data_IF_417396899798
#
_entry.id   IF_417396899798
#
_cell.length_a   1.000
_cell.length_b   1.000
_cell.length_c   1.000
_cell.angle_alpha   90.00
_cell.angle_beta   90.00
_cell.angle_gamma   90.00
#
_symmetry.space_group_name_H-M   'P 1'
#
loop_
_entity.id
_entity.type
_entity.pdbx_description
1 polymer ?
#
# COMPACT_ATOMS: atom_id res chain seq x y z
N UNK A 1 76.54 25.61 -4.74
CA UNK A 1 75.67 25.74 -4.87
C UNK A 1 74.60 25.29 -5.62
N UNK A 2 74.11 24.05 -5.14
CA UNK A 2 72.86 23.69 -5.85
C UNK A 2 72.14 23.41 -5.23
N UNK A 3 70.61 24.26 -5.85
CA UNK A 3 69.52 24.45 -4.91
C UNK A 3 68.97 23.11 -5.10
N UNK A 4 67.86 22.43 -4.23
CA UNK A 4 67.47 21.61 -4.41
C UNK A 4 65.73 21.76 -5.35
N UNK A 5 65.57 20.61 -6.08
CA UNK A 5 64.46 20.52 -6.54
C UNK A 5 63.00 19.73 -5.76
N UNK A 6 62.18 20.87 -5.57
CA UNK A 6 60.93 20.71 -4.51
C UNK A 6 60.00 19.66 -5.15
N UNK A 7 59.57 18.52 -4.75
CA UNK A 7 58.02 17.88 -4.19
C UNK A 7 57.31 17.70 -5.59
N UNK A 8 57.63 17.40 -5.98
CA UNK A 8 56.59 16.40 -7.55
C UNK A 8 55.72 14.95 -7.28
N UNK A 9 56.45 14.29 -6.30
CA UNK A 9 55.76 12.68 -6.31
C UNK A 9 55.09 13.29 -4.54
N UNK A 10 54.90 14.15 -4.13
CA UNK A 10 54.03 14.47 -2.95
C UNK A 10 52.29 14.81 -3.77
N UNK A 11 52.49 15.79 -5.18
CA UNK A 11 51.20 15.91 -5.61
C UNK A 11 50.76 15.57 -6.12
N UNK A 12 51.34 14.34 -7.01
CA UNK A 12 50.27 13.27 -7.94
C UNK A 12 50.27 12.24 -6.95
N UNK A 13 50.56 11.72 -5.57
CA UNK A 13 50.07 10.85 -4.70
C UNK A 13 48.20 11.45 -4.24
N UNK A 14 48.35 12.82 -3.70
CA UNK A 14 47.16 13.34 -3.24
C UNK A 14 46.13 13.80 -4.19
N UNK A 15 46.91 13.38 -5.49
CA UNK A 15 45.68 13.90 -6.43
C UNK A 15 44.80 12.67 -6.87
N UNK A 16 45.57 11.36 -6.93
CA UNK A 16 44.96 10.07 -6.78
C UNK A 16 44.60 9.54 -5.47
N UNK A 17 44.65 9.84 -4.14
CA UNK A 17 43.56 9.99 -3.28
C UNK A 17 42.49 11.00 -3.71
N UNK A 18 42.23 11.96 -4.18
CA UNK A 18 41.32 13.06 -4.34
C UNK A 18 40.30 12.09 -5.59
N UNK A 19 41.18 11.78 -6.37
CA UNK A 19 40.18 10.75 -7.33
C UNK A 19 39.63 9.77 -6.81
N UNK A 20 40.41 8.75 -6.33
CA UNK A 20 39.50 8.00 -5.41
C UNK A 20 38.64 8.42 -4.75
N UNK A 21 38.76 9.17 -3.84
CA UNK A 21 37.37 9.89 -3.22
C UNK A 21 36.64 10.15 -4.11
N UNK A 22 36.45 11.33 -4.83
CA UNK A 22 35.83 11.34 -5.75
C UNK A 22 34.25 10.49 -6.73
N UNK A 23 35.41 9.47 -7.15
CA UNK A 23 34.84 7.98 -7.80
C UNK A 23 34.42 7.24 -6.60
N UNK A 24 34.17 7.11 -5.06
CA UNK A 24 33.45 6.31 -4.21
C UNK A 24 32.40 7.27 -3.94
N UNK A 25 32.08 8.81 -3.28
CA UNK A 25 31.87 9.94 -3.77
C UNK A 25 30.69 9.83 -5.03
N UNK A 26 31.26 9.66 -6.21
CA UNK A 26 29.92 9.54 -7.57
C UNK A 26 29.43 8.08 -7.08
N UNK A 27 30.03 7.21 -6.45
CA UNK A 27 29.65 5.40 -6.92
C UNK A 27 28.23 5.36 -6.03
N UNK A 28 28.41 6.29 -4.30
CA UNK A 28 27.81 6.22 -3.29
C UNK A 28 26.50 7.04 -3.35
N UNK A 29 26.72 8.27 -4.41
CA UNK A 29 25.68 8.71 -4.88
C UNK A 29 24.98 7.76 -6.07
N UNK A 30 25.11 7.59 -6.40
CA UNK A 30 24.84 6.50 -7.80
C UNK A 30 23.79 5.44 -6.76
N UNK A 31 24.64 4.91 -5.78
CA UNK A 31 23.89 4.17 -5.07
C UNK A 31 22.96 4.43 -4.55
N UNK A 32 22.90 5.60 -4.07
CA UNK A 32 21.98 6.29 -3.37
C UNK A 32 20.57 6.66 -4.47
N UNK A 33 20.91 7.36 -5.22
CA UNK A 33 19.99 7.49 -6.52
C UNK A 33 19.03 6.31 -6.88
N UNK A 34 20.03 5.30 -7.02
CA UNK A 34 18.86 3.72 -8.00
C UNK A 34 18.18 3.41 -6.56
N UNK A 35 18.97 3.32 -5.26
CA UNK A 35 17.69 3.21 -4.07
C UNK A 35 16.98 3.77 -3.75
N UNK A 36 16.71 5.37 -4.24
CA UNK A 36 15.50 6.29 -4.04
C UNK A 36 14.58 5.79 -5.07
N UNK A 37 15.07 5.72 -6.42
CA UNK A 37 14.21 5.41 -7.63
C UNK A 37 13.72 3.80 -7.66
N UNK A 38 13.85 3.22 -7.10
CA UNK A 38 13.05 1.54 -7.16
C UNK A 38 11.95 2.00 -7.42
N UNK A 39 10.89 0.81 -7.82
CA UNK A 39 9.70 1.07 -8.19
C UNK A 39 9.41 0.39 -6.90
N UNK A 40 7.77 0.87 -6.47
CA UNK A 40 7.29 0.04 -5.28
C UNK A 40 6.51 -0.90 -5.67
N UNK A 41 6.77 -1.99 -4.72
CA UNK A 41 6.59 -3.82 -5.02
C UNK A 41 4.78 -3.94 -4.43
N UNK A 42 4.21 -2.54 -3.58
CA UNK A 42 2.80 -3.05 -3.06
C UNK A 42 1.22 -3.34 -4.42
N UNK A 43 1.96 -3.22 -6.03
CA UNK A 43 0.74 -3.58 -6.77
C UNK A 43 0.45 -4.44 -6.69
N UNK A 44 0.70 -5.91 -6.38
CA UNK A 44 -0.10 -7.02 -6.55
C UNK A 44 -0.91 -7.51 -5.08
N UNK A 45 -0.50 -6.91 -4.02
CA UNK A 45 -1.21 -6.93 -2.98
C UNK A 45 -2.38 -5.91 -2.74
N UNK A 46 -1.98 -4.46 -3.46
CA UNK A 46 -3.78 -3.72 -3.65
C UNK A 46 -4.87 -4.25 -5.05
N UNK A 47 -4.37 -4.73 -6.00
CA UNK A 47 -4.78 -5.88 -6.99
C UNK A 47 -5.84 -6.56 -6.44
N UNK A 48 -4.90 -7.83 -5.53
CA UNK A 48 -5.63 -8.72 -4.62
C UNK A 48 -6.44 -8.22 -3.77
N UNK A 49 -5.98 -7.19 -2.73
CA UNK A 49 -7.56 -6.64 -1.88
C UNK A 49 -8.33 -5.88 -2.70
N UNK A 50 -8.18 -5.11 -3.81
CA UNK A 50 -9.31 -4.49 -4.69
C UNK A 50 -10.14 -6.00 -5.03
N UNK A 51 -9.32 -6.63 -5.80
CA UNK A 51 -10.46 -7.86 -6.02
C UNK A 51 -11.26 -8.65 -4.69
N UNK A 52 -10.53 -8.94 -4.13
CA UNK A 52 -11.46 -9.67 -2.76
C UNK A 52 -12.32 -9.10 -2.23
N UNK A 53 -11.70 -7.67 -1.64
CA UNK A 53 -12.66 -6.91 -0.78
C UNK A 53 -14.04 -6.54 -1.60
N UNK A 54 -13.46 -6.07 -3.32
CA UNK A 54 -14.63 -5.64 -4.18
C UNK A 54 -15.84 -6.47 -4.00
N UNK A 55 -15.35 -7.75 -4.30
CA UNK A 55 -16.62 -8.95 -4.58
C UNK A 55 -16.59 -9.39 -3.40
N UNK A 56 -16.27 -9.23 -2.07
CA UNK A 56 -17.39 -9.14 -0.88
C UNK A 56 -18.08 -8.42 -0.36
N UNK A 57 -18.05 -7.35 -1.16
CA UNK A 57 -19.11 -5.62 -0.68
C UNK A 57 -19.76 -6.10 -1.74
N UNK A 58 -19.79 -6.62 -3.16
CA UNK A 58 -20.75 -7.17 -3.98
C UNK A 58 -21.35 -7.89 -3.53
N UNK A 59 -21.23 -9.53 -2.76
CA UNK A 59 -21.66 -10.46 -1.97
C UNK A 59 -22.35 -9.72 -0.87
N UNK A 60 -22.29 -8.78 -0.24
CA UNK A 60 -22.46 -8.31 0.69
C UNK A 60 -24.01 -7.20 0.30
N UNK A 61 -23.60 -6.55 -1.11
CA UNK A 61 -25.33 -5.70 -1.68
C UNK A 61 -25.63 -6.85 -2.00
N UNK A 62 -25.90 -8.00 -2.67
CA UNK A 62 -26.52 -9.01 -3.02
C UNK A 62 -27.73 -9.52 -1.52
N UNK A 63 -26.28 -9.49 -0.18
CA UNK A 63 -27.71 -10.38 1.12
C UNK A 63 -28.32 -9.15 1.32
N UNK A 64 -28.06 -7.82 1.37
CA UNK A 64 -28.57 -6.79 2.20
C UNK A 64 -29.54 -6.43 1.49
N UNK A 65 -29.76 -6.03 -0.42
CA UNK A 65 -30.73 -5.75 -1.24
C UNK A 65 -32.01 -6.74 -1.31
N UNK A 66 -31.57 -8.32 -0.35
CA UNK A 66 -32.55 -8.97 -0.45
C UNK A 66 -32.74 -10.23 -1.95
N UNK A 67 -31.81 -9.73 -3.11
CA UNK A 67 -31.21 -10.64 -4.23
C UNK A 67 -30.93 -11.81 -3.53
N UNK A 68 -30.39 -12.22 -2.43
CA UNK A 68 -29.89 -13.28 -1.93
C UNK A 68 -30.62 -13.49 -0.48
N UNK A 69 -31.56 -14.25 -0.30
CA UNK A 69 -31.77 -14.56 1.06
C UNK A 69 -31.05 -15.95 1.68
N UNK A 70 -30.37 -15.49 2.40
CA UNK A 70 -29.38 -16.59 2.84
C UNK A 70 -29.39 -16.49 4.84
N UNK A 71 -29.20 -17.31 5.80
CA UNK A 71 -28.55 -16.73 7.13
C UNK A 71 -28.21 -15.43 7.69
N UNK A 72 -28.59 -15.25 8.69
CA UNK A 72 -28.25 -14.14 9.55
C UNK A 72 -26.21 -13.70 9.31
N UNK A 73 -26.15 -14.84 9.62
CA UNK A 73 -24.41 -15.06 9.75
C UNK A 73 -23.54 -15.45 8.62
N UNK A 74 -24.15 -15.53 7.50
CA UNK A 74 -23.75 -15.58 6.46
C UNK A 74 -22.93 -14.29 5.83
N UNK A 75 -22.94 -13.11 6.34
CA UNK A 75 -22.86 -11.80 6.44
C UNK A 75 -21.22 -11.76 6.95
N UNK A 76 -21.31 -12.43 8.36
CA UNK A 76 -20.06 -12.30 8.87
C UNK A 76 -18.79 -13.42 8.48
N UNK A 77 -19.48 -14.75 7.77
CA UNK A 77 -18.82 -15.52 7.47
C UNK A 77 -18.51 -15.40 5.86
N UNK A 78 -18.71 -14.22 4.83
CA UNK A 78 -18.25 -13.42 4.02
C UNK A 78 -17.22 -12.91 4.30
N UNK A 79 -17.43 -11.78 5.08
CA UNK A 79 -16.17 -11.19 5.62
C UNK A 79 -14.97 -11.92 6.26
N UNK A 80 -15.36 -12.60 7.49
CA UNK A 80 -14.02 -13.99 7.70
C UNK A 80 -13.61 -14.86 6.35
N UNK A 81 -13.93 -15.18 5.56
CA UNK A 81 -13.31 -16.03 4.35
C UNK A 81 -12.59 -14.74 3.47
N UNK A 82 -13.16 -14.30 2.79
CA UNK A 82 -12.26 -12.92 2.69
C UNK A 82 -11.11 -12.85 3.15
N UNK A 83 -11.38 -11.99 4.29
CA UNK A 83 -10.22 -12.14 5.38
C UNK A 83 -9.24 -13.37 5.24
N UNK A 84 -9.57 -14.11 5.31
CA UNK A 84 -8.66 -15.70 5.59
C UNK A 84 -8.23 -15.94 3.63
N UNK A 85 -8.66 -15.81 2.67
CA UNK A 85 -8.65 -15.43 1.40
C UNK A 85 -7.39 -14.59 1.26
N UNK A 86 -7.30 -13.23 1.77
CA UNK A 86 -6.30 -12.35 1.49
C UNK A 86 -5.19 -12.37 2.29
N UNK A 87 -5.58 -12.92 3.64
CA UNK A 87 -4.05 -13.05 4.24
C UNK A 87 -3.14 -14.15 3.67
N UNK A 88 -3.87 -15.50 3.65
CA UNK A 88 -3.35 -16.12 2.54
C UNK A 88 -2.62 -15.81 1.28
N UNK A 89 -2.88 -15.49 0.70
CA UNK A 89 -2.56 -14.84 -0.54
C UNK A 89 -1.47 -13.46 -0.28
N UNK A 90 -1.68 -12.82 0.52
CA UNK A 90 -0.51 -11.74 1.07
C UNK A 90 0.72 -12.46 1.76
N UNK A 91 0.47 -13.43 2.40
CA UNK A 91 1.57 -14.12 2.82
C UNK A 91 2.09 -14.73 1.97
N UNK A 92 1.88 -15.57 0.57
CA UNK A 92 2.68 -15.63 -0.50
C UNK A 92 2.85 -14.52 -1.43
N UNK A 93 2.49 -13.73 -1.35
CA UNK A 93 2.91 -12.81 -2.83
C UNK A 93 3.94 -11.61 -1.40
N UNK A 94 4.03 -11.67 -0.37
CA UNK A 94 5.01 -11.09 0.97
C UNK A 94 6.54 -11.78 0.21
N UNK A 95 6.73 -13.17 0.39
CA UNK A 95 7.60 -14.38 0.14
C UNK A 95 7.47 -13.77 -0.94
N UNK A 96 6.92 -13.58 -1.92
CA UNK A 96 7.64 -13.43 -3.57
C UNK A 96 8.28 -11.84 -4.04
N UNK A 97 8.26 -11.45 -2.88
CA UNK A 97 8.53 -9.68 -3.55
C UNK A 97 10.00 -9.82 -2.85
N UNK A 98 10.46 -10.41 -1.78
CA UNK A 98 11.19 -10.69 -0.57
C UNK A 98 12.68 -11.03 -1.56
N UNK A 99 12.42 -11.53 -2.94
CA UNK A 99 13.32 -11.81 -3.76
C UNK A 99 13.37 -10.66 -5.17
N UNK A 100 12.44 -9.73 -4.98
CA UNK A 100 12.87 -8.30 -5.84
C UNK A 100 13.45 -7.14 -5.69
N UNK A 101 14.70 -6.95 -6.67
CA UNK A 101 14.97 -5.62 -6.57
C UNK A 101 14.16 -4.72 -6.18
N UNK A 102 15.10 -4.14 -5.23
CA UNK A 102 14.62 -2.57 -4.60
C UNK A 102 13.85 -2.71 -3.31
N UNK A 103 13.88 -4.21 -2.73
CA UNK A 103 12.46 -4.67 -2.11
C UNK A 103 12.96 -4.58 -0.46
N UNK A 104 14.14 -3.98 0.14
CA UNK A 104 14.78 -3.33 1.20
C UNK A 104 15.46 -1.71 1.00
N UNK A 105 14.64 -1.53 -0.16
CA UNK A 105 14.65 0.43 -0.20
C UNK A 105 14.08 0.68 1.20
N UNK A 106 14.41 1.67 1.22
CA UNK A 106 13.77 3.18 2.16
C UNK A 106 12.43 3.31 2.29
N UNK A 107 12.37 3.51 0.20
CA UNK A 107 10.82 3.90 -0.21
C UNK A 107 9.82 2.68 0.39
N UNK A 108 10.38 1.33 -0.18
CA UNK A 108 9.69 0.28 -0.11
C UNK A 108 9.23 -0.40 1.61
N UNK A 109 10.15 -0.64 2.20
CA UNK A 109 9.95 -0.36 3.60
C UNK A 109 9.18 0.86 4.20
N UNK A 110 9.48 2.06 4.03
CA UNK A 110 8.64 3.05 4.45
C UNK A 110 7.04 2.79 4.35
N UNK A 111 6.90 2.68 2.90
CA UNK A 111 5.57 2.47 2.80
C UNK A 111 4.68 0.65 3.16
N UNK A 112 5.61 0.05 2.95
CA UNK A 112 4.92 -1.37 3.25
C UNK A 112 4.64 -1.23 4.71
N UNK A 113 5.77 -0.88 5.80
CA UNK A 113 4.64 0.20 7.19
C UNK A 113 4.23 0.78 7.04
N UNK A 114 3.90 1.52 6.35
CA UNK A 114 2.48 2.01 6.45
C UNK A 114 1.07 1.42 5.99
N UNK A 115 1.27 0.48 5.09
CA UNK A 115 0.65 -0.62 4.79
C UNK A 115 0.16 -1.77 5.69
N UNK A 116 1.15 -1.83 6.51
CA UNK A 116 0.72 -2.62 7.57
C UNK A 116 0.46 -2.53 8.58
N UNK A 117 0.42 -0.89 8.94
CA UNK A 117 0.08 -0.46 10.02
C UNK A 117 -1.52 0.34 9.90
N UNK A 118 -1.89 -0.12 8.33
CA UNK A 118 -3.40 0.42 8.11
C UNK A 118 -3.93 -1.40 8.17
N UNK A 119 -3.48 -2.35 7.68
CA UNK A 119 -3.63 -3.69 7.65
C UNK A 119 -4.48 -4.01 9.01
N UNK A 120 -3.59 -4.11 9.91
CA UNK A 120 -3.63 -3.88 11.75
C UNK A 120 -4.82 -3.20 11.77
N UNK A 121 -4.62 -1.62 11.46
CA UNK A 121 -5.44 -0.70 11.86
C UNK A 121 -6.69 -0.84 11.35
N UNK A 122 -7.51 -1.47 10.26
CA UNK A 122 -9.12 -2.82 9.51
C UNK A 122 -9.23 -3.17 10.74
N UNK A 123 -8.02 -3.89 10.84
CA UNK A 123 -8.49 -5.49 11.38
C UNK A 123 -8.77 -5.81 13.19
N UNK A 124 -8.23 -4.41 13.98
CA UNK A 124 -8.58 -4.15 15.23
C UNK A 124 -9.73 -3.18 14.98
N UNK A 125 -10.07 -2.36 14.10
CA UNK A 125 -11.10 -1.49 13.81
C UNK A 125 -12.39 -2.52 13.61
N UNK A 126 -12.51 -3.93 13.28
CA UNK A 126 -13.28 -4.23 12.53
C UNK A 126 -13.88 -5.29 14.13
N UNK A 127 -12.61 -5.69 14.49
CA UNK A 127 -12.73 -6.55 16.13
C UNK A 127 -13.62 -5.55 17.00
N UNK A 128 -13.13 -3.87 17.68
CA UNK A 128 -13.90 -3.14 17.87
C UNK A 128 -15.11 -3.26 17.84
N UNK A 129 -15.48 -2.77 16.34
CA UNK A 129 -17.06 -2.80 15.65
C UNK A 129 -17.88 -4.35 15.98
N UNK A 130 -17.45 -5.00 16.21
CA UNK A 130 -17.80 -6.56 16.06
C UNK A 130 -18.35 -6.71 18.20
N UNK A 131 -17.03 -6.26 18.82
CA UNK A 131 -17.26 -6.23 20.23
C UNK A 131 -18.51 -5.41 20.49
N UNK A 132 -18.62 -3.90 19.97
CA UNK A 132 -19.49 -3.25 20.17
C UNK A 132 -21.26 -3.31 19.39
N UNK A 133 -20.83 -4.33 18.66
CA UNK A 133 -22.13 -4.94 18.32
C UNK A 133 -22.68 -6.18 18.62
N UNK A 134 -22.30 -7.06 19.29
CA UNK A 134 -22.65 -7.91 20.05
C UNK A 134 -22.50 -7.09 21.45
N UNK A 135 -22.11 -6.53 21.85
CA UNK A 135 -22.42 -5.72 23.47
C UNK A 135 -23.56 -4.88 23.14
N UNK A 136 -24.02 -4.20 22.53
CA UNK A 136 -25.15 -3.35 21.81
C UNK A 136 -26.24 -3.43 21.61
N UNK A 137 -26.17 -5.09 21.07
CA UNK A 137 -27.49 -5.86 20.37
C UNK A 137 -27.42 -4.93 18.71
N UNK A 138 -26.68 -4.01 18.50
CA UNK A 138 -27.03 -3.07 17.50
C UNK A 138 -25.88 -3.25 16.01
N UNK A 139 -26.27 -4.00 15.07
CA UNK A 139 -24.98 -4.46 13.94
C UNK A 139 -25.02 -3.35 12.90
N UNK A 140 -25.70 -2.12 13.02
CA UNK A 140 -25.54 -1.38 12.40
C UNK A 140 -24.14 -0.25 12.35
N UNK A 141 -23.22 -0.32 13.86
CA UNK A 141 -22.11 0.18 13.54
C UNK A 141 -20.87 -0.24 12.54
N UNK A 142 -21.40 -1.90 12.25
CA UNK A 142 -20.56 -2.29 11.14
C UNK A 142 -20.42 -1.58 9.90
N UNK A 143 -21.61 -1.05 9.49
CA UNK A 143 -21.93 0.33 8.40
C UNK A 143 -20.12 0.98 8.17
N UNK A 144 -19.89 1.27 9.00
CA UNK A 144 -19.06 2.22 9.54
C UNK A 144 -17.71 1.81 8.71
N UNK A 145 -17.47 0.83 8.98
CA UNK A 145 -16.15 -0.05 8.24
C UNK A 145 -15.67 0.12 6.98
N UNK A 146 -16.71 0.59 5.69
CA UNK A 146 -16.53 0.70 4.43
C UNK A 146 -15.69 2.30 4.67
N UNK A 147 -16.10 3.42 5.40
CA UNK A 147 -15.39 4.42 5.39
C UNK A 147 -14.21 4.32 6.32
N UNK A 148 -14.19 3.80 7.19
CA UNK A 148 -12.95 3.70 8.04
C UNK A 148 -11.74 3.15 7.26
N UNK A 149 -11.96 2.10 6.32
CA UNK A 149 -10.92 1.72 5.41
C UNK A 149 -10.78 2.78 4.38
N UNK A 150 -11.63 3.48 3.89
CA UNK A 150 -11.20 4.20 2.70
C UNK A 150 -10.24 5.52 3.40
N UNK A 151 -10.68 5.63 4.56
CA UNK A 151 -9.38 6.96 5.36
C UNK A 151 -7.91 6.15 5.79
N UNK A 152 -7.92 5.08 6.04
CA UNK A 152 -6.78 4.46 6.66
C UNK A 152 -6.15 4.28 5.20
N UNK A 153 -6.69 4.09 3.96
CA UNK A 153 -6.00 3.70 2.72
C UNK A 153 -5.41 5.27 2.04
N UNK A 154 -6.29 6.48 2.48
CA UNK A 154 -6.04 7.78 1.98
C UNK A 154 -4.48 7.76 2.99
N UNK A 155 -4.66 7.57 4.01
CA UNK A 155 -3.34 7.64 4.91
C UNK A 155 -1.83 6.72 4.43
N UNK A 156 -2.22 5.99 3.77
CA UNK A 156 -1.20 4.63 3.41
C UNK A 156 -0.88 5.37 2.09
N UNK A 157 -1.67 5.93 0.98
CA UNK A 157 -1.35 6.51 -0.44
C UNK A 157 -0.97 7.97 0.13
N UNK A 158 -1.02 8.43 0.97
CA UNK A 158 -0.33 10.04 1.63
C UNK A 158 1.22 9.65 1.84
N UNK A 159 1.30 8.85 2.79
CA UNK A 159 2.62 8.12 2.63
C UNK A 159 3.83 7.85 1.82
N UNK A 160 2.92 6.92 0.98
CA UNK A 160 3.30 6.28 -0.73
C UNK A 160 3.56 7.50 -1.76
N UNK A 161 3.06 8.84 -1.63
CA UNK A 161 3.10 9.68 -2.47
C UNK A 161 4.39 10.48 -1.84
N UNK A 162 4.36 11.12 -0.19
CA UNK A 162 5.96 11.55 0.13
C UNK A 162 7.18 10.73 -0.04
N UNK A 163 6.86 10.03 -0.29
CA UNK A 163 8.44 8.92 -0.47
C UNK A 163 8.32 8.66 -2.07
N UNK A 164 7.64 8.62 -2.73
CA UNK A 164 7.33 8.25 -4.32
C UNK A 164 7.78 10.19 -5.00
N UNK A 165 7.50 11.40 -4.43
CA UNK A 165 7.31 12.49 -5.12
C UNK A 165 6.13 12.06 -6.35
N UNK A 166 5.66 11.25 -6.45
CA UNK A 166 4.36 10.89 -7.38
C UNK A 166 3.23 11.65 -7.70
N UNK A 167 2.72 12.49 -7.96
CA UNK A 167 1.66 13.21 -8.31
C UNK A 167 0.56 12.41 -8.14
N UNK A 168 0.25 11.35 -9.00
CA UNK A 168 -1.00 10.43 -9.10
C UNK A 168 -1.18 9.86 -7.45
N UNK A 169 -0.19 9.22 -6.87
CA UNK A 169 -0.58 9.08 -5.43
C UNK A 169 -1.53 10.00 -4.73
N UNK A 170 -1.03 11.46 -4.82
CA UNK A 170 -1.60 12.11 -3.94
C UNK A 170 -2.77 12.06 -4.31
N UNK A 171 -3.11 12.15 -5.76
CA UNK A 171 -4.75 12.02 -6.25
C UNK A 171 -5.56 10.74 -5.67
N UNK A 172 -4.78 9.62 -5.43
CA UNK A 172 -5.13 8.72 -5.07
C UNK A 172 -5.69 8.66 -3.71
N UNK A 173 -4.91 9.11 -3.13
CA UNK A 173 -5.19 9.54 -1.55
C UNK A 173 -6.40 10.50 -1.37
N UNK A 174 -6.47 11.46 -2.10
CA UNK A 174 -7.82 12.44 -1.84
C UNK A 174 -8.83 11.85 -2.17
N UNK A 175 -9.18 10.69 -4.03
CA UNK A 175 -10.14 10.41 -4.05
C UNK A 175 -10.28 9.24 -2.88
N UNK A 176 -9.28 8.48 -2.12
CA UNK A 176 -9.83 7.24 -1.20
C UNK A 176 -10.60 8.21 -0.19
N UNK A 177 -9.67 9.73 1.01
CA UNK A 177 -10.70 10.66 1.67
C UNK A 177 -12.27 11.00 1.00
N UNK A 178 -12.40 11.61 -0.16
CA UNK A 178 -13.46 11.87 -0.34
C UNK A 178 -14.42 10.64 -1.16
N UNK A 179 -13.54 9.58 -1.56
CA UNK A 179 -14.38 8.16 -1.13
C UNK A 179 -15.08 7.68 0.04
N UNK A 180 -14.50 8.09 1.38
CA UNK A 180 -14.86 7.58 2.82
C UNK A 180 -16.39 8.45 3.06
N UNK A 181 -16.01 9.85 2.21
CA UNK A 181 -17.15 11.05 2.54
C UNK A 181 -18.76 10.74 1.71
N UNK A 182 -18.14 10.04 0.53
CA UNK A 182 -18.93 9.66 -0.33
C UNK A 182 -19.88 8.13 0.26
N UNK A 183 -18.87 7.39 0.90
CA UNK A 183 -19.58 6.54 1.09
C UNK A 183 -20.29 6.11 2.75
N UNK A 184 -20.00 7.28 3.52
CA UNK A 184 -20.69 7.69 4.64
C UNK A 184 -22.29 8.34 4.31
N UNK A 185 -22.31 8.60 3.17
CA UNK A 185 -23.22 9.06 2.96
C UNK A 185 -24.62 8.33 2.52
N UNK A 186 -23.90 7.13 2.19
CA UNK A 186 -24.82 5.58 2.14
C UNK A 186 -24.90 4.37 3.25
N UNK A 187 -24.47 5.16 4.56
CA UNK A 187 -24.38 4.39 5.74
C UNK A 187 -25.86 3.53 6.29
N UNK A 188 -27.20 4.28 5.46
CA UNK A 188 -28.21 3.37 5.89
C UNK A 188 -28.94 2.97 4.75
N UNK A 189 -28.28 2.90 3.29
CA UNK A 189 -28.73 2.20 2.18
C UNK A 189 -27.88 0.34 1.74
N UNK A 190 -28.43 -0.22 1.14
CA UNK A 190 -27.01 -1.20 0.40
C UNK A 190 -26.48 -1.11 -0.48
N UNK A 191 -26.81 0.45 -1.21
CA UNK A 191 -25.85 1.17 -1.94
C UNK A 191 -24.67 1.46 -1.41
N UNK A 192 -24.44 1.28 0.13
CA UNK A 192 -23.52 1.71 0.70
C UNK A 192 -22.03 0.53 -0.19
N UNK A 193 -22.24 -0.57 -0.22
CA UNK A 193 -21.43 -1.49 -0.71
C UNK A 193 -20.79 -1.62 -1.70
N UNK A 194 -21.82 -0.86 -3.21
CA UNK A 194 -21.43 -1.10 -4.46
C UNK A 194 -20.89 0.17 -4.84
N UNK A 195 -21.03 1.01 -3.98
CA UNK A 195 -20.27 2.37 -3.87
C UNK A 195 -18.42 2.00 -3.55
N UNK A 196 -18.56 1.54 -2.18
CA UNK A 196 -17.38 1.35 -1.78
C UNK A 196 -16.58 0.24 -2.73
N UNK A 197 -17.34 -0.22 -3.49
CA UNK A 197 -16.41 -1.35 -4.60
C UNK A 197 -16.07 -0.53 -5.54
N UNK A 198 -17.01 0.28 -5.52
CA UNK A 198 -16.40 1.34 -7.28
C UNK A 198 -15.30 2.07 -6.50
N UNK A 199 -15.52 2.76 -5.14
CA UNK A 199 -14.39 3.43 -4.52
C UNK A 199 -12.76 2.29 -4.64
N UNK A 200 -12.70 1.39 -3.97
CA UNK A 200 -11.88 0.16 -4.27
C UNK A 200 -10.89 -0.02 -5.91
N UNK A 201 -12.19 0.06 -6.63
CA UNK A 201 -11.57 0.23 -7.88
C UNK A 201 -10.74 0.77 -8.00
N UNK A 202 -11.01 2.19 -8.02
CA UNK A 202 -10.50 3.46 -8.17
C UNK A 202 -9.17 3.98 -7.11
N UNK A 203 -9.33 3.49 -5.79
CA UNK A 203 -8.50 3.14 -4.94
C UNK A 203 -6.93 2.46 -4.52
N UNK A 204 -7.58 1.19 -5.29
CA UNK A 204 -6.70 -0.29 -4.96
C UNK A 204 -6.62 -1.02 -6.38
N UNK A 205 -7.21 -1.06 -7.01
CA UNK A 205 -7.05 -1.87 -7.98
C UNK A 205 -6.65 -1.17 -9.11
N UNK A 206 -7.11 -0.29 -9.96
CA UNK A 206 -6.36 0.63 -10.48
C UNK A 206 -4.71 1.20 -10.61
N UNK A 207 -4.80 1.48 -9.36
CA UNK A 207 -4.07 1.79 -9.06
C UNK A 207 -2.63 0.48 -8.61
N UNK A 208 -3.12 -0.64 -8.33
CA UNK A 208 -2.44 -1.96 -7.97
C UNK A 208 -1.81 -2.54 -9.31
N UNK A 209 -2.90 -2.14 -10.17
CA UNK A 209 -2.26 -2.14 -11.61
C UNK A 209 -1.15 -1.64 -11.82
N UNK A 210 -1.17 -0.15 -12.41
CA UNK A 210 -0.22 0.61 -12.54
C UNK A 210 0.89 0.40 -11.90
N UNK A 211 1.21 0.24 -10.53
CA UNK A 211 2.22 -0.29 -9.88
C UNK A 211 2.72 -1.44 -10.22
N UNK A 212 1.57 -2.39 -10.49
CA UNK A 212 2.52 -4.14 -11.32
C UNK A 212 3.28 -3.55 -12.53
N UNK A 213 2.64 -2.90 -13.14
CA UNK A 213 3.04 -2.25 -14.91
C UNK A 213 4.45 -1.49 -14.36
N UNK A 214 5.38 -1.33 -13.20
CA UNK A 214 6.11 -0.28 -12.95
C UNK A 214 6.99 -1.39 -12.56
N UNK A 215 6.99 -2.14 -12.29
CA UNK A 215 7.61 -3.50 -11.36
C UNK A 215 8.86 -3.90 -12.25
N UNK A 216 10.32 -4.31 -11.64
CA UNK A 216 11.21 -4.73 -12.56
C UNK A 216 10.66 -6.28 -13.38
N UNK A 217 10.58 -5.79 -14.61
CA UNK A 217 10.39 -7.90 -15.02
C UNK A 217 11.90 -9.04 -14.01
N UNK A 218 11.02 -9.78 -13.79
CA UNK A 218 11.78 -11.06 -13.31
C UNK A 218 12.93 -11.38 -14.42
N UNK A 219 14.53 -10.68 -13.95
CA UNK A 219 15.28 -11.35 -14.96
C UNK A 219 15.26 -13.12 -15.01
N UNK A 220 14.58 -13.83 -16.13
CA UNK A 220 14.81 -15.21 -16.55
C UNK A 220 16.14 -15.33 -16.86
#
# INVERSE_FOLDING_TARGET
>A
MREGAPSTLGGSLMARDTQAVQDDIAYLRGLVHEGRNAPLLAGPILVTAGVVFGSASLGQWAIQAGVINVNPWAQLWLWVASGVIFAGVLTVLIGRMKTKPGFHSASNRSVGAAWEAVGYGIFVTWLALVALSVKTGNWSWMAVMPTAVLVAYGSAWMIGAAMTRTRWMSLTALASYAGAVVVAWFVTDALIFPVFAAVLVAVALVPGLILMRQEPSEIV
#
